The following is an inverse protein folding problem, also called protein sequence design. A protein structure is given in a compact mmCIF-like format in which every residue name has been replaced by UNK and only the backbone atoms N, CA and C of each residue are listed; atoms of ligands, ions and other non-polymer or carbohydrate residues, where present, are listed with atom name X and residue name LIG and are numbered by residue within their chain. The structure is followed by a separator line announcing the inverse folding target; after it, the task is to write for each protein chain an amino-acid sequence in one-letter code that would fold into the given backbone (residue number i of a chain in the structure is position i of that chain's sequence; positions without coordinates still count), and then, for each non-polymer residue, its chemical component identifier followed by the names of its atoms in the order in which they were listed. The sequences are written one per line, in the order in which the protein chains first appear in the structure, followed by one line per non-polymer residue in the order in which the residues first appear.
data_IF_773064191084
#
_entry.id   IF_773064191084
#
_cell.length_a   1.000
_cell.length_b   1.000
_cell.length_c   1.000
_cell.angle_alpha   90.00
_cell.angle_beta   90.00
_cell.angle_gamma   90.00
#
_symmetry.space_group_name_H-M   'P 1'
#
loop_
_entity.id
_entity.type
_entity.pdbx_description
1 polymer ?
#
# COMPACT_ATOMS: atom_id res chain seq x y z
N UNK A 1 2.80 -14.63 -24.13
CA UNK A 1 2.13 -12.85 -24.16
C UNK A 1 0.68 -12.81 -25.15
N UNK A 2 0.30 -13.92 -25.95
CA UNK A 2 -1.22 -14.18 -26.09
C UNK A 2 -2.45 -13.99 -25.48
N UNK A 3 -2.04 -14.54 -24.23
CA UNK A 3 -3.14 -14.80 -23.15
C UNK A 3 -3.42 -13.76 -22.17
N UNK A 4 -2.29 -13.07 -22.10
CA UNK A 4 -2.19 -11.60 -20.93
C UNK A 4 -2.33 -10.75 -21.70
N UNK A 5 -2.58 -10.73 -23.05
CA UNK A 5 -2.99 -9.58 -23.81
C UNK A 5 -4.76 -9.88 -23.95
N UNK A 6 -4.96 -10.92 -24.02
CA UNK A 6 -6.62 -11.40 -24.29
C UNK A 6 -7.34 -11.30 -23.36
N UNK A 7 -6.40 -11.51 -21.70
CA UNK A 7 -6.79 -11.28 -20.49
C UNK A 7 -7.15 -9.83 -20.15
N UNK A 8 -6.51 -8.91 -20.69
CA UNK A 8 -6.17 -7.50 -20.77
C UNK A 8 -7.17 -6.72 -21.34
N UNK A 9 -7.04 -7.08 -22.11
CA UNK A 9 -8.56 -6.94 -22.96
C UNK A 9 -9.93 -7.18 -22.44
N UNK A 10 -9.98 -8.42 -21.91
CA UNK A 10 -11.16 -8.67 -20.58
C UNK A 10 -11.62 -7.56 -19.89
N UNK A 11 -10.62 -7.40 -18.96
CA UNK A 11 -9.99 -6.74 -17.53
C UNK A 11 -10.43 -4.89 -18.08
N UNK A 12 -9.97 -4.54 -19.19
CA UNK A 12 -10.27 -3.63 -19.62
C UNK A 12 -11.39 -2.64 -19.43
N UNK A 13 -12.43 -3.66 -19.49
CA UNK A 13 -14.08 -3.34 -19.08
C UNK A 13 -14.49 -2.52 -18.03
N UNK A 14 -13.65 -2.91 -16.70
CA UNK A 14 -13.48 -2.51 -15.49
C UNK A 14 -13.49 -0.79 -14.98
N UNK A 15 -13.91 -0.28 -16.05
CA UNK A 15 -13.20 0.93 -16.29
C UNK A 15 -14.37 1.93 -14.93
N UNK A 16 -15.40 1.56 -14.26
CA UNK A 16 -16.00 2.86 -13.36
C UNK A 16 -15.30 2.39 -11.98
N UNK A 17 -14.89 0.91 -11.43
CA UNK A 17 -14.60 1.13 -10.59
C UNK A 17 -12.88 1.73 -10.46
N UNK A 18 -12.15 1.46 -11.80
CA UNK A 18 -10.66 1.75 -11.70
C UNK A 18 -10.96 3.32 -11.61
N UNK A 19 -11.89 4.02 -12.16
CA UNK A 19 -12.25 5.81 -12.26
C UNK A 19 -11.87 5.95 -10.59
N UNK A 20 -13.09 5.45 -9.83
CA UNK A 20 -13.12 5.36 -8.05
C UNK A 20 -12.41 5.56 -7.78
N UNK A 21 -11.01 4.17 -7.94
CA UNK A 21 -10.00 4.54 -7.32
C UNK A 21 -8.84 5.30 -7.65
N UNK A 22 -8.81 6.04 -9.20
CA UNK A 22 -8.48 6.85 -9.41
C UNK A 22 -8.87 8.68 -8.93
N UNK A 23 -10.08 8.70 -8.60
CA UNK A 23 -10.01 10.11 -8.07
C UNK A 23 -10.46 9.96 -6.43
N UNK A 24 -10.58 8.78 -6.20
CA UNK A 24 -10.35 8.71 -4.28
C UNK A 24 -9.37 7.91 -3.57
N UNK A 25 -7.86 7.52 -4.69
CA UNK A 25 -6.80 7.30 -3.79
C UNK A 25 -6.14 8.65 -4.35
N UNK A 26 -6.00 8.96 -5.38
CA UNK A 26 -5.00 10.08 -6.10
C UNK A 26 -5.15 10.98 -6.30
N UNK A 27 -6.28 11.69 -6.52
CA UNK A 27 -6.80 12.64 -6.64
C UNK A 27 -7.83 13.55 -5.44
N UNK A 28 -8.66 13.22 -5.24
CA UNK A 28 -9.16 13.81 -3.86
C UNK A 28 -8.52 14.08 -3.03
N UNK A 29 -8.20 13.46 -2.07
CA UNK A 29 -7.28 13.92 -0.81
C UNK A 29 -6.29 14.77 -1.14
N UNK A 30 -5.77 15.41 -2.25
CA UNK A 30 -4.89 16.08 -2.61
C UNK A 30 -5.31 17.75 -3.25
N UNK A 31 -6.59 17.98 -2.76
CA UNK A 31 -7.44 19.09 -3.03
C UNK A 31 -8.67 19.11 -2.47
N UNK A 32 -9.08 20.41 -2.75
CA UNK A 32 -10.79 20.88 -1.98
C UNK A 32 -11.13 19.73 -2.84
N UNK A 33 -12.24 18.66 -2.50
CA UNK A 33 -13.44 17.84 -3.17
C UNK A 33 -14.34 17.41 -2.52
N UNK A 34 -15.46 17.46 -2.88
CA UNK A 34 -16.64 18.00 -1.77
C UNK A 34 -17.38 16.75 -0.90
N UNK A 35 -16.11 15.79 -1.54
CA UNK A 35 -16.52 14.15 -0.74
C UNK A 35 -15.43 14.11 0.33
N UNK A 36 -14.62 15.01 0.65
CA UNK A 36 -13.54 14.76 1.65
C UNK A 36 -14.29 15.01 3.10
N UNK A 37 -13.48 14.23 3.67
CA UNK A 37 -13.83 14.41 5.27
C UNK A 37 -12.61 14.08 6.43
N UNK A 38 -12.28 14.54 7.30
CA UNK A 38 -11.66 14.29 8.05
C UNK A 38 -11.57 15.28 9.79
N UNK A 39 -11.74 14.11 10.97
CA UNK A 39 -11.43 14.61 12.01
C UNK A 39 -11.25 16.54 12.30
N UNK A 40 -12.45 17.46 12.09
CA UNK A 40 -12.67 18.46 12.41
C UNK A 40 -12.88 18.88 13.46
N UNK A 41 -12.62 20.21 14.00
CA UNK A 41 -11.38 21.24 13.63
C UNK A 41 -9.80 20.43 13.68
N UNK A 42 -10.06 19.67 14.15
CA UNK A 42 -8.40 18.99 14.96
C UNK A 42 -7.58 18.66 13.52
N UNK A 43 -7.82 18.37 12.68
CA UNK A 43 -6.69 18.37 11.11
C UNK A 43 -6.69 19.30 10.04
N UNK A 44 -7.43 20.01 10.44
CA UNK A 44 -7.79 21.38 9.07
C UNK A 44 -6.45 21.49 8.75
N UNK A 45 -5.57 21.82 9.90
CA UNK A 45 -4.22 22.23 9.39
C UNK A 45 -3.21 21.34 8.56
N UNK A 46 -3.68 19.81 9.13
CA UNK A 46 -2.63 18.74 8.53
C UNK A 46 -3.54 18.63 6.88
N UNK A 47 -4.64 18.54 7.16
CA UNK A 47 -5.42 18.70 5.65
C UNK A 47 -4.56 19.41 4.36
N UNK A 48 -5.19 20.97 5.18
CA UNK A 48 -4.24 21.95 4.06
C UNK A 48 -2.80 21.91 3.76
N UNK A 49 -1.76 20.94 4.57
CA UNK A 49 -0.72 20.86 4.29
C UNK A 49 -0.73 20.10 3.31
N UNK A 50 -1.46 18.67 3.50
CA UNK A 50 -1.32 17.82 2.37
C UNK A 50 -1.78 18.18 1.02
N UNK A 51 -2.77 19.19 1.04
CA UNK A 51 -3.24 19.60 -0.25
C UNK A 51 -2.37 21.12 -0.71
N UNK A 52 -1.61 21.42 -0.01
CA UNK A 52 -0.59 22.48 -0.53
C UNK A 52 0.75 22.08 -0.44
N UNK A 53 1.08 20.64 -0.31
CA UNK A 53 2.40 19.95 -0.88
C UNK A 53 2.19 19.71 -2.49
N UNK A 54 3.24 20.61 -2.99
CA UNK A 54 3.56 20.56 -4.58
C UNK A 54 4.26 19.31 -4.51
N UNK A 55 5.28 18.95 -3.54
CA UNK A 55 6.10 17.99 -3.83
C UNK A 55 5.18 15.77 -3.98
N UNK A 56 4.12 16.21 -2.88
CA UNK A 56 3.25 15.12 -2.72
C UNK A 56 2.84 14.62 -3.88
N UNK A 57 2.12 15.96 -4.47
CA UNK A 57 1.30 15.81 -5.71
C UNK A 57 1.96 15.05 -6.24
N UNK A 58 3.02 15.70 -7.10
CA UNK A 58 4.33 15.42 -7.92
C UNK A 58 4.08 13.44 -7.68
N UNK A 59 4.92 13.13 -6.57
CA UNK A 59 4.93 11.90 -6.28
C UNK A 59 3.87 10.93 -6.47
N UNK A 60 2.45 11.41 -5.64
CA UNK A 60 1.08 10.58 -5.90
C UNK A 60 0.68 10.41 -7.55
N UNK A 61 1.13 11.94 -8.69
CA UNK A 61 1.15 11.76 -9.39
C UNK A 61 1.45 10.83 -10.46
N UNK A 62 2.62 10.50 -10.35
CA UNK A 62 3.33 9.41 -10.81
C UNK A 62 3.07 7.81 -10.72
N UNK A 63 2.33 7.86 -9.24
CA UNK A 63 1.72 6.72 -8.81
C UNK A 63 0.49 6.42 -9.65
N UNK A 64 -0.06 7.52 -9.75
CA UNK A 64 -1.14 7.47 -10.77
C UNK A 64 -1.32 6.79 -11.96
N UNK A 65 -0.17 8.05 -12.49
CA UNK A 65 0.19 7.79 -14.06
C UNK A 65 0.58 6.10 -14.32
N UNK A 66 1.28 5.51 -13.21
CA UNK A 66 1.79 4.28 -13.06
C UNK A 66 0.45 3.59 -13.01
N UNK A 67 -0.05 3.92 -12.49
CA UNK A 67 -1.95 3.19 -12.02
C UNK A 67 -2.85 2.80 -13.32
N UNK A 68 -2.60 3.91 -13.94
CA UNK A 68 -3.30 4.06 -15.27
C UNK A 68 -2.68 3.77 -16.84
N UNK A 69 -1.53 3.15 -16.53
CA UNK A 69 -0.51 2.69 -17.71
C UNK A 69 0.00 1.31 -17.70
N UNK A 70 0.47 0.66 -15.86
CA UNK A 70 0.86 -0.26 -16.01
C UNK A 70 0.62 -1.47 -15.68
N UNK A 71 0.05 -1.91 -17.20
CA UNK A 71 -0.38 -4.01 -17.17
C UNK A 71 0.02 -5.07 -16.84
N UNK A 72 0.95 -5.01 -15.67
CA UNK A 72 1.93 -5.90 -14.93
C UNK A 72 0.99 -7.07 -14.33
N UNK A 73 -0.14 -7.44 -13.82
CA UNK A 73 -0.72 -8.11 -13.44
C UNK A 73 -2.18 -8.32 -13.00
N UNK A 74 -2.67 -9.05 -12.94
CA UNK A 74 -4.55 -9.16 -12.85
C UNK A 74 -4.18 -8.68 -11.02
N UNK A 75 -5.08 -7.87 -10.94
CA UNK A 75 -4.84 -7.10 -9.15
C UNK A 75 -6.17 -7.55 -9.03
N UNK A 76 -6.09 -7.72 -7.12
CA UNK A 76 -7.79 -7.68 -6.73
C UNK A 76 -8.27 -6.27 -6.49
N UNK A 77 -7.48 -5.28 -6.82
CA UNK A 77 -7.49 -3.63 -6.92
C UNK A 77 -8.49 -3.24 -5.29
N UNK A 78 -8.71 -4.21 -4.37
CA UNK A 78 -9.22 -2.98 -2.87
C UNK A 78 -8.70 -4.29 -2.11
N UNK A 79 -7.12 -4.87 -2.11
CA UNK A 79 -6.89 -5.49 -1.04
C UNK A 79 -6.39 -4.57 0.38
N UNK A 80 -7.74 -4.78 1.07
CA UNK A 80 -7.56 -4.18 2.59
C UNK A 80 -7.60 -4.85 3.24
N UNK A 81 -7.73 -4.93 4.61
CA UNK A 81 -7.82 -5.47 5.77
C UNK A 81 -9.18 -6.00 5.95
N UNK A 82 -10.37 -5.34 5.72
CA UNK A 82 -11.81 -5.24 5.30
C UNK A 82 -11.97 -6.23 3.85
N UNK A 83 -11.08 -6.58 3.21
CA UNK A 83 -11.75 -7.91 2.05
C UNK A 83 -10.77 -9.39 2.33
N UNK A 84 -10.22 -9.29 3.76
CA UNK A 84 -9.83 -10.27 4.05
C UNK A 84 -10.17 -10.91 5.48
N UNK A 85 -11.06 -12.13 5.11
CA UNK A 85 -11.58 -12.94 6.55
C UNK A 85 -10.94 -14.05 7.03
N UNK A 86 -10.63 -13.68 8.30
CA UNK A 86 -9.63 -14.87 8.70
C UNK A 86 -10.44 -15.70 10.18
N UNK A 87 -10.07 -16.67 10.59
CA UNK A 87 -9.63 -17.20 11.94
C UNK A 87 -8.67 -17.84 12.32
N UNK A 88 -8.26 -18.36 13.38
CA UNK A 88 -7.08 -18.45 13.80
C UNK A 88 -6.16 -19.45 12.81
N UNK A 89 -6.48 -20.30 11.91
CA UNK A 89 -5.94 -21.14 10.93
C UNK A 89 -6.42 -21.43 9.58
N UNK A 90 -7.39 -20.33 8.97
CA UNK A 90 -7.34 -20.03 8.00
C UNK A 90 -7.61 -18.51 7.19
N UNK A 91 -7.60 -18.18 6.37
CA UNK A 91 -7.40 -16.92 5.16
C UNK A 91 -7.79 -16.60 4.34
N UNK A 92 -9.02 -16.01 3.76
CA UNK A 92 -9.45 -16.17 2.36
C UNK A 92 -9.60 -14.23 1.95
N UNK A 93 -8.87 -14.37 0.92
CA UNK A 93 -9.35 -12.43 0.67
C UNK A 93 -10.47 -13.19 -0.50
N UNK A 94 -11.59 -11.45 -0.28
CA UNK A 94 -12.84 -11.33 -0.97
C UNK A 94 -12.80 -10.42 -1.72
N UNK A 95 -13.85 -10.38 -2.45
CA UNK A 95 -14.34 -9.08 -2.90
C UNK A 95 -13.36 -8.34 -3.90
N UNK A 96 -12.81 -9.36 -5.00
CA UNK A 96 -11.54 -8.84 -5.86
C UNK A 96 -13.05 -8.28 -7.20
N UNK A 97 -14.14 -6.92 -6.86
CA UNK A 97 -14.74 -6.66 -7.64
C UNK A 97 -14.00 -5.26 -8.96
N UNK A 98 -12.56 -4.73 -8.19
CA UNK A 98 -12.02 -3.94 -8.47
C UNK A 98 -10.69 -3.94 -9.10
N UNK A 99 -10.91 -5.69 -9.62
CA UNK A 99 -10.14 -6.50 -10.20
C UNK A 99 -9.83 -5.70 -11.79
N UNK A 100 -8.51 -5.41 -11.81
CA UNK A 100 -8.20 -5.26 -13.37
C UNK A 100 -6.37 -5.31 -13.43
N UNK A 101 -5.89 -5.36 -14.51
CA UNK A 101 -4.31 -5.33 -14.87
C UNK A 101 -4.10 -4.20 -14.39
N UNK A 102 -3.12 -4.32 -13.37
CA UNK A 102 -2.02 -2.92 -12.69
C UNK A 102 -1.07 -3.37 -12.18
N UNK A 103 0.08 -2.08 -11.41
CA UNK A 103 1.23 -2.65 -11.13
C UNK A 103 1.16 -3.39 -9.93
N UNK A 104 2.02 -4.45 -9.59
CA UNK A 104 2.10 -5.47 -8.88
C UNK A 104 2.24 -4.89 -7.36
N UNK A 105 2.91 -3.68 -7.26
CA UNK A 105 3.36 -3.11 -6.11
C UNK A 105 1.59 -2.52 -5.01
N UNK A 106 0.32 -2.00 -5.85
CA UNK A 106 -0.56 -1.81 -5.67
C UNK A 106 -1.47 -2.63 -4.70
N UNK A 107 -1.79 -3.87 -4.57
CA UNK A 107 -2.16 -4.53 -4.01
C UNK A 107 -2.08 -5.06 -2.70
N UNK A 108 -0.69 -5.70 -2.61
CA UNK A 108 0.47 -5.40 -1.46
C UNK A 108 0.82 -4.02 -0.54
N UNK A 109 0.96 -3.25 -1.19
CA UNK A 109 1.03 -1.59 -0.77
C UNK A 109 -0.06 -1.68 0.02
N UNK A 110 -1.52 -1.76 -0.90
CA UNK A 110 -3.10 -1.46 0.08
C UNK A 110 -3.14 -2.38 1.53
N UNK A 111 -2.49 -3.56 1.05
CA UNK A 111 -2.57 -3.76 2.83
C UNK A 111 -1.65 -3.46 3.61
N UNK A 112 -0.39 -3.19 3.20
CA UNK A 112 0.92 -2.63 4.13
C UNK A 112 0.16 -2.08 4.60
N UNK A 113 0.01 -0.59 3.50
CA UNK A 113 -0.97 0.60 4.72
C UNK A 113 -1.93 0.35 5.67
N UNK A 114 -2.95 -0.18 5.45
CA UNK A 114 -4.42 -1.00 6.08
C UNK A 114 -3.61 -1.31 7.41
N UNK A 115 -2.70 -2.48 7.62
CA UNK A 115 -1.94 -3.22 8.42
C UNK A 115 -1.16 -1.81 9.38
N UNK A 116 -0.40 -1.20 8.66
CA UNK A 116 -0.02 0.39 9.55
C UNK A 116 -0.71 1.53 10.00
N UNK A 117 -1.88 1.64 9.39
CA UNK A 117 -2.92 2.46 9.80
C UNK A 117 -3.77 1.65 11.26
N UNK A 118 -3.75 0.06 11.26
CA UNK A 118 -4.20 -0.09 12.57
C UNK A 118 -3.30 -0.34 13.32
N UNK A 119 -1.83 -0.45 13.41
CA UNK A 119 -0.95 0.19 14.12
C UNK A 119 -0.96 1.53 14.57
N UNK A 120 -1.39 2.50 13.59
CA UNK A 120 -1.53 3.67 14.59
C UNK A 120 -3.13 4.14 15.16
N UNK A 121 -4.00 3.40 14.70
CA UNK A 121 -5.00 3.44 15.54
C UNK A 121 -5.10 2.61 17.00
N UNK A 122 -4.25 1.92 17.57
CA UNK A 122 -4.07 1.35 18.75
C UNK A 122 -4.42 2.34 20.39
N UNK A 123 -3.38 3.03 19.79
CA UNK A 123 -3.24 4.39 21.12
C UNK A 123 -4.97 4.63 21.64
N UNK A 124 -5.53 4.54 20.15
CA UNK A 124 -7.00 5.20 20.30
C UNK A 124 -7.90 4.40 20.99
N UNK A 125 -7.76 3.01 20.70
CA UNK A 125 -8.17 1.89 21.51
C UNK A 125 -7.81 1.75 22.89
N UNK A 126 -6.65 2.00 23.23
CA UNK A 126 -6.17 2.13 24.40
C UNK A 126 -7.27 2.32 25.77
N UNK A 127 -7.27 1.22 26.59
CA UNK A 127 -8.64 1.77 28.12
C UNK A 127 -7.51 2.27 28.97
N UNK A 128 -6.02 1.08 29.17
CA UNK A 128 -4.85 1.54 30.02
C UNK A 128 -3.93 1.99 29.27
N UNK A 129 -3.29 2.89 29.63
CA UNK A 129 -1.70 2.85 29.17
C UNK A 129 -0.57 1.63 29.01
N UNK A 130 -0.24 1.47 27.73
CA UNK A 130 0.55 -0.03 27.34
C UNK A 130 -0.36 -1.18 26.59
N UNK A 131 -1.61 -0.92 27.40
CA UNK A 131 -2.48 -2.17 27.22
C UNK A 131 -2.32 -2.78 25.26
N UNK A 132 -2.08 -2.41 24.89
CA UNK A 132 -1.98 -2.65 23.28
C UNK A 132 -0.47 -2.69 22.89
N UNK A 133 0.45 -2.44 23.69
CA UNK A 133 1.99 -3.02 23.26
C UNK A 133 1.76 -4.05 22.22
N UNK A 134 1.78 -4.66 22.76
CA UNK A 134 2.27 -6.61 22.37
C UNK A 134 1.99 -6.50 21.00
N UNK A 135 0.24 -5.93 21.00
CA UNK A 135 -0.30 -5.99 19.33
C UNK A 135 0.05 -4.67 18.70
N UNK A 136 0.53 -3.45 19.03
CA UNK A 136 1.34 -3.31 18.26
C UNK A 136 2.48 -3.68 17.21
N UNK A 137 3.16 -4.22 18.32
CA UNK A 137 4.50 -5.03 18.07
C UNK A 137 4.04 -6.06 16.69
N UNK A 138 3.22 -6.77 16.87
CA UNK A 138 2.43 -7.66 16.59
C UNK A 138 2.32 -7.47 15.23
N UNK A 139 1.96 -6.07 14.81
CA UNK A 139 1.10 -4.99 13.13
C UNK A 139 2.35 -4.90 13.14
N UNK A 140 3.63 -4.72 13.30
CA UNK A 140 4.87 -4.29 12.73
C UNK A 140 5.29 -5.99 12.09
N UNK A 141 5.43 -6.70 13.07
CA UNK A 141 6.11 -7.92 12.26
C UNK A 141 5.39 -8.62 11.61
N UNK A 142 3.77 -8.65 11.15
CA UNK A 142 3.04 -8.86 10.43
C UNK A 142 3.47 -8.05 9.10
N UNK A 143 3.77 -6.88 9.05
CA UNK A 143 4.10 -6.30 7.98
C UNK A 143 5.04 -6.69 7.16
N UNK A 144 6.16 -6.43 8.38
CA UNK A 144 7.67 -7.35 7.63
C UNK A 144 7.37 -8.93 6.92
N UNK A 145 6.44 -9.52 7.82
CA UNK A 145 5.78 -10.71 7.16
C UNK A 145 4.85 -10.81 5.90
N UNK A 146 4.42 -9.84 5.62
CA UNK A 146 3.56 -10.03 4.86
C UNK A 146 4.02 -9.34 3.08
N UNK A 147 5.89 -8.84 3.87
CA UNK A 147 6.24 -8.25 2.69
C UNK A 147 7.02 -9.55 2.66
N UNK A 148 7.97 -9.57 3.58
CA UNK A 148 8.83 -10.64 3.19
C UNK A 148 8.90 -11.94 2.72
N UNK A 149 7.43 -12.61 3.21
CA UNK A 149 6.72 -13.48 2.20
C UNK A 149 5.99 -13.65 1.06
N UNK A 150 5.94 -12.04 0.46
CA UNK A 150 5.56 -11.84 -0.83
C UNK A 150 6.63 -12.08 -1.58
N UNK A 151 7.40 -11.18 -1.30
CA UNK A 151 8.73 -11.49 -2.13
C UNK A 151 9.50 -12.74 -2.10
N UNK A 152 9.80 -13.67 -0.59
CA UNK A 152 10.30 -15.05 -1.23
C UNK A 152 9.33 -15.79 -1.92
N UNK A 153 7.89 -15.72 -2.05
CA UNK A 153 7.03 -16.61 -2.54
C UNK A 153 7.13 -15.89 -4.31
N UNK A 154 7.30 -14.72 -4.53
CA UNK A 154 7.24 -14.51 -6.03
C UNK A 154 8.76 -15.03 -6.36
N UNK A 155 9.44 -14.57 -5.77
CA UNK A 155 11.27 -15.54 -6.64
C UNK A 155 11.36 -16.73 -6.65
N UNK A 156 10.53 -17.66 -5.36
CA UNK A 156 10.58 -18.67 -5.97
C UNK A 156 9.26 -19.20 -7.08
N UNK A 157 8.66 -18.39 -7.00
CA UNK A 157 7.56 -19.04 -8.36
C UNK A 157 8.23 -18.32 -9.70
N UNK A 158 8.91 -17.68 -9.36
CA UNK A 158 9.47 -17.23 -11.08
C UNK A 158 10.57 -18.36 -11.28
N UNK A 159 11.34 -18.56 -10.21
CA UNK A 159 12.47 -20.10 -10.45
C UNK A 159 11.62 -21.02 -10.78
N UNK A 160 10.88 -21.28 -10.48
CA UNK A 160 10.01 -22.63 -10.88
C UNK A 160 9.41 -22.50 -11.94
N UNK A 161 8.95 -21.83 -12.38
CA UNK A 161 7.62 -21.48 -13.40
C UNK A 161 8.64 -20.49 -14.79
N UNK A 162 9.73 -20.19 -15.16
CA UNK A 162 11.11 -19.77 -15.65
C UNK A 162 10.65 -20.14 -17.28
N UNK A 163 9.43 -20.08 -17.83
CA UNK A 163 8.77 -20.41 -18.74
C UNK A 163 8.32 -19.21 -19.53
N UNK A 164 8.17 -17.62 -19.15
CA UNK A 164 7.71 -16.65 -19.55
C UNK A 164 8.71 -16.11 -20.66
N UNK A 165 7.65 -15.06 -21.28
CA UNK A 165 8.29 -14.53 -22.19
C UNK A 165 9.20 -13.18 -21.81
N UNK A 166 9.02 -12.29 -20.94
CA UNK A 166 10.35 -11.53 -20.17
C UNK A 166 11.80 -11.72 -19.82
N UNK A 167 11.79 -12.70 -19.81
CA UNK A 167 12.86 -13.89 -18.93
C UNK A 167 13.38 -14.89 -19.90
N UNK A 168 13.63 -14.83 -21.00
CA UNK A 168 13.59 -16.67 -21.54
C UNK A 168 15.18 -17.13 -21.33
N UNK A 169 14.88 -18.14 -20.99
CA UNK A 169 16.22 -18.99 -20.41
C UNK A 169 17.30 -19.11 -21.34
N UNK A 170 16.89 -18.84 -22.33
CA UNK A 170 18.09 -19.03 -23.61
C UNK A 170 18.83 -17.44 -23.70
N UNK A 171 18.41 -16.27 -23.10
CA UNK A 171 19.06 -15.70 -22.62
C UNK A 171 19.97 -15.19 -21.27
N UNK A 172 19.72 -16.14 -20.37
CA UNK A 172 20.58 -16.46 -19.36
C UNK A 172 21.47 -17.66 -18.89
N UNK A 173 21.91 -18.38 -19.88
CA UNK A 173 22.68 -19.73 -19.92
C UNK A 173 24.07 -19.61 -19.09
N UNK A 174 24.81 -20.43 -18.44
CA UNK A 174 25.38 -20.91 -17.89
C UNK A 174 25.72 -20.01 -16.41
N UNK A 175 27.51 -19.50 -16.04
CA UNK A 175 27.27 -18.98 -14.79
C UNK A 175 26.91 -17.67 -14.28
N UNK A 176 27.69 -17.34 -15.54
CA UNK A 176 27.03 -15.29 -15.88
C UNK A 176 25.96 -15.15 -16.25
N UNK A 177 25.39 -16.11 -16.82
CA UNK A 177 23.87 -15.67 -17.33
C UNK A 177 22.82 -15.72 -16.14
N UNK A 178 22.98 -16.92 -15.24
CA UNK A 178 22.50 -17.23 -13.69
C UNK A 178 22.56 -16.04 -12.73
N UNK A 179 23.76 -15.18 -12.51
CA UNK A 179 24.40 -14.19 -12.22
C UNK A 179 23.39 -12.75 -12.79
N UNK A 180 23.27 -12.54 -13.85
CA UNK A 180 22.52 -11.70 -14.74
C UNK A 180 20.93 -11.39 -14.14
N UNK A 181 20.52 -13.01 -14.46
CA UNK A 181 18.83 -12.77 -14.12
C UNK A 181 18.59 -12.57 -12.73
N UNK A 182 19.88 -13.15 -11.94
CA UNK A 182 19.86 -13.02 -10.53
C UNK A 182 19.48 -11.22 -10.08
N UNK A 183 20.18 -10.89 -10.83
CA UNK A 183 20.79 -8.94 -10.71
C UNK A 183 19.24 -8.37 -11.13
N UNK A 184 18.64 -8.93 -12.28
CA UNK A 184 17.21 -8.66 -12.78
C UNK A 184 16.03 -8.63 -11.72
N UNK A 185 16.22 -9.97 -11.26
CA UNK A 185 14.81 -10.33 -10.07
C UNK A 185 15.40 -9.40 -9.48
N UNK A 186 16.71 -9.26 -8.57
CA UNK A 186 16.53 -8.28 -7.47
C UNK A 186 16.13 -6.67 -7.86
N UNK A 187 16.00 -6.56 -8.73
CA UNK A 187 15.98 -4.73 -9.50
C UNK A 187 14.69 -5.21 -10.11
N UNK A 188 13.60 -6.17 -10.38
CA UNK A 188 12.16 -6.25 -10.49
C UNK A 188 11.34 -6.18 -9.28
N UNK A 189 12.22 -7.10 -7.99
CA UNK A 189 11.60 -6.94 -6.77
C UNK A 189 11.84 -5.44 -6.07
N UNK A 190 12.87 -4.65 -5.87
CA UNK A 190 13.04 -3.52 -5.87
C UNK A 190 11.99 -2.60 -6.59
N UNK A 191 11.52 -2.94 -7.40
CA UNK A 191 10.73 -1.84 -8.18
C UNK A 191 9.36 -1.95 -7.58
N UNK A 192 8.75 -3.35 -7.76
CA UNK A 192 7.54 -3.46 -6.93
C UNK A 192 7.45 -3.08 -5.36
N UNK A 193 8.70 -3.43 -4.22
CA UNK A 193 8.95 -2.44 -3.44
C UNK A 193 8.69 -1.12 -3.12
N UNK A 194 9.03 -0.38 -4.01
CA UNK A 194 8.99 1.25 -4.44
C UNK A 194 7.44 1.37 -4.65
N UNK A 195 6.75 0.61 -5.69
CA UNK A 195 5.30 0.67 -5.77
C UNK A 195 4.45 0.82 -4.69
N UNK A 196 4.84 -0.94 -3.70
CA UNK A 196 4.16 -1.01 -2.57
C UNK A 196 4.05 0.14 -1.64
N UNK A 197 5.33 0.27 -1.27
CA UNK A 197 5.99 1.49 -0.04
C UNK A 197 4.71 2.72 -0.67
N UNK A 198 4.76 3.37 -2.16
CA UNK A 198 4.34 4.26 -2.60
C UNK A 198 2.56 4.10 -2.46
N UNK A 199 2.40 2.94 -2.92
CA UNK A 199 0.79 2.86 -2.42
C UNK A 199 0.34 2.33 -1.42
N UNK A 200 0.77 2.06 -0.17
CA UNK A 200 0.65 2.02 0.75
C UNK A 200 0.31 3.48 1.62
N UNK A 201 1.45 4.71 1.48
CA UNK A 201 1.00 6.24 1.69
C UNK A 201 -0.50 6.13 1.03
N UNK A 202 -0.60 6.24 -0.19
CA UNK A 202 -1.22 6.93 -0.83
C UNK A 202 -2.66 6.08 -0.52
N UNK A 203 -2.80 4.72 0.53
CA UNK A 203 -4.23 4.48 0.99
C UNK A 203 -3.77 5.03 2.36
N UNK A 204 -3.00 5.50 2.78
CA UNK A 204 -2.94 5.28 4.61
C UNK A 204 -3.81 7.31 4.23
N UNK A 205 -3.16 8.01 3.14
CA UNK A 205 -3.34 9.43 3.50
C UNK A 205 -5.27 9.10 2.94
N UNK A 206 -5.63 8.74 1.82
CA UNK A 206 -7.24 8.48 1.42
C UNK A 206 -7.91 8.12 2.60
N UNK A 207 -7.32 7.02 3.67
CA UNK A 207 -8.53 6.56 4.43
C UNK A 207 -8.62 7.53 5.73
N UNK A 208 -7.40 8.56 5.69
CA UNK A 208 -7.73 9.47 6.52
C UNK A 208 -8.53 10.81 6.38
N UNK A 209 -8.61 11.40 4.59
CA UNK A 209 -8.80 12.70 4.32
C UNK A 209 -9.84 12.71 3.39
N UNK A 210 -9.78 11.38 3.23
CA UNK A 210 -10.96 11.14 1.35
C UNK A 210 -12.30 10.83 1.88
N UNK A 211 -13.35 10.46 0.92
CA UNK A 211 -14.36 9.97 1.07
C UNK A 211 -14.96 8.67 2.47
N UNK A 212 -13.73 7.16 2.29
CA UNK A 212 -14.11 6.36 2.35
C UNK A 212 -13.16 6.02 3.71
N UNK A 213 -13.07 6.78 4.64
CA UNK A 213 -12.76 5.65 5.85
C UNK A 213 -12.43 4.59 6.52
N UNK A 214 -11.87 4.46 7.49
CA UNK A 214 -11.93 2.74 7.89
C UNK A 214 -12.30 2.87 9.69
N UNK A 215 -12.49 1.62 10.04
CA UNK A 215 -13.23 1.26 11.53
C UNK A 215 -12.41 1.90 12.60
N UNK A 216 -11.02 1.45 12.04
CA UNK A 216 -9.91 1.13 13.03
C UNK A 216 -9.28 2.60 13.43
N UNK A 217 -9.77 4.04 12.61
CA UNK A 217 -9.93 5.42 13.12
C UNK A 217 -11.05 6.11 13.83
N UNK A 218 -12.61 5.47 12.94
CA UNK A 218 -13.74 6.13 13.18
C UNK A 218 -14.35 5.26 14.48
N UNK A 219 -13.57 4.49 15.27
CA UNK A 219 -14.60 3.78 16.52
C UNK A 219 -13.89 4.29 17.57
N UNK A 220 -12.84 5.27 17.20
CA UNK A 220 -11.91 5.99 18.46
C UNK A 220 -12.41 6.57 19.10
N UNK A 221 -13.23 6.72 20.30
CA UNK A 221 -13.77 7.88 20.85
C UNK A 221 -13.03 8.90 21.25
N UNK A 222 -13.76 10.14 21.13
CA UNK A 222 -12.99 11.83 21.22
C UNK A 222 -11.77 12.23 20.13
N UNK A 223 -12.52 13.03 19.60
CA UNK A 223 -11.89 13.64 18.44
C UNK A 223 -10.46 14.37 18.63
N UNK A 224 -9.95 14.64 19.95
CA UNK A 224 -8.57 14.72 19.74
C UNK A 224 -7.66 13.15 19.76
N UNK A 225 -8.68 12.35 20.05
CA UNK A 225 -7.74 11.11 20.48
C UNK A 225 -7.77 10.51 19.00
N UNK A 226 -8.62 10.28 18.13
CA UNK A 226 -8.75 10.11 17.29
C UNK A 226 -7.40 10.75 15.87
N UNK A 227 -7.88 12.40 16.16
CA UNK A 227 -7.11 13.08 15.49
C UNK A 227 -5.10 12.78 15.81
N UNK A 228 -4.99 12.59 16.90
CA UNK A 228 -3.59 12.36 17.02
C UNK A 228 -3.00 11.14 16.06
N UNK A 229 -3.94 10.15 16.36
CA UNK A 229 -3.39 9.06 15.74
C UNK A 229 -3.46 8.89 14.13
N UNK A 230 -4.45 9.81 13.72
CA UNK A 230 -4.65 9.94 12.42
C UNK A 230 -3.44 10.99 11.83
N UNK A 231 -2.89 11.74 12.56
CA UNK A 231 -2.06 12.88 12.21
C UNK A 231 -0.61 11.82 12.40
N UNK A 232 -0.35 10.92 12.80
CA UNK A 232 0.87 10.03 12.65
C UNK A 232 0.58 9.45 11.37
N UNK A 233 -0.47 8.51 11.30
CA UNK A 233 -0.68 7.86 9.85
C UNK A 233 -0.54 8.25 8.45
N UNK A 234 -0.90 9.98 8.99
CA UNK A 234 -0.14 11.53 7.86
C UNK A 234 0.87 11.48 7.96
N UNK A 235 1.71 11.42 8.58
CA UNK A 235 3.29 11.54 8.69
C UNK A 235 3.50 10.76 8.21
N UNK A 236 3.78 9.43 8.73
CA UNK A 236 4.54 8.20 7.98
C UNK A 236 3.88 8.35 6.56
N UNK A 237 3.04 7.86 6.12
CA UNK A 237 2.18 8.20 4.81
C UNK A 237 2.41 9.53 3.88
N UNK A 238 3.12 10.10 3.81
CA UNK A 238 3.78 11.67 3.56
C UNK A 238 5.24 11.27 3.26
N UNK A 239 6.02 10.59 4.31
CA UNK A 239 7.16 9.94 4.28
C UNK A 239 7.21 9.34 3.41
N UNK A 240 6.19 8.17 3.35
CA UNK A 240 6.66 6.68 2.23
C UNK A 240 6.27 7.25 0.95
N UNK A 241 5.59 8.13 0.96
CA UNK A 241 5.78 8.61 -0.64
C UNK A 241 6.78 8.94 -1.11
N UNK A 242 7.21 10.18 -0.79
CA UNK A 242 8.30 11.34 -0.79
C UNK A 242 9.38 10.13 -0.59
N UNK A 243 9.55 9.06 -0.20
CA UNK A 243 11.03 8.57 -0.09
C UNK A 243 10.97 7.44 0.27
N UNK A 244 10.44 6.24 -1.19
CA UNK A 244 9.78 5.60 -1.34
C UNK A 244 10.82 4.27 -2.09
N UNK A 245 11.18 5.21 -2.91
CA UNK A 245 12.87 4.76 -3.68
C UNK A 245 14.33 5.19 -2.80
N UNK A 246 14.59 5.47 -1.58
CA UNK A 246 15.62 5.53 -0.36
C UNK A 246 15.10 5.03 0.77
N UNK A 247 14.14 4.59 1.05
CA UNK A 247 13.90 3.13 1.61
C UNK A 247 14.31 1.46 1.47
N UNK A 248 15.06 1.18 2.23
CA UNK A 248 16.14 -0.12 1.89
C UNK A 248 15.29 -1.56 1.80
N UNK A 249 14.00 -1.15 2.95
CA UNK A 249 13.76 -2.35 2.98
C UNK A 249 12.46 -2.20 4.00
N UNK A 250 11.32 -3.21 3.96
CA UNK A 250 9.93 -3.30 4.99
C UNK A 250 10.48 -2.98 6.36
N UNK A 251 11.68 -3.62 6.88
CA UNK A 251 12.30 -3.16 8.19
C UNK A 251 12.34 -1.55 8.58
N UNK A 252 13.05 -0.76 7.65
CA UNK A 252 13.08 0.54 7.59
C UNK A 252 11.53 1.45 7.62
N UNK A 253 11.19 0.73 7.07
CA UNK A 253 9.55 1.35 7.43
C UNK A 253 8.61 1.00 8.47
N UNK A 254 8.68 -0.03 8.93
CA UNK A 254 8.15 -0.45 10.09
C UNK A 254 9.05 0.23 11.65
N UNK A 255 10.35 0.46 11.02
CA UNK A 255 11.38 1.07 12.29
C UNK A 255 10.75 2.65 12.23
N UNK A 256 10.55 3.40 10.70
CA UNK A 256 9.65 4.38 10.80
C UNK A 256 8.52 4.70 11.49
N UNK A 257 7.61 3.71 11.26
CA UNK A 257 6.15 4.21 11.89
C UNK A 257 6.94 3.67 13.57
N UNK A 258 7.20 2.74 14.38
CA UNK A 258 7.89 3.01 15.77
C UNK A 258 8.30 4.23 16.39
N UNK A 259 9.26 4.86 15.44
CA UNK A 259 9.97 5.89 15.81
C UNK A 259 8.58 7.10 15.52
N UNK A 260 7.62 7.34 15.03
CA UNK A 260 6.65 8.29 15.26
C UNK A 260 5.73 8.42 15.99
N UNK A 261 5.45 6.86 16.53
CA UNK A 261 4.86 6.61 17.35
C UNK A 261 5.17 6.54 18.64
N UNK A 262 6.45 7.31 19.11
CA UNK A 262 6.95 6.95 20.25
C UNK A 262 7.58 8.57 20.14
N UNK A 263 7.34 9.90 19.43
CA UNK A 263 8.22 11.15 18.71
C UNK A 263 6.61 12.04 19.45
N UNK A 264 6.11 11.54 19.80
CA UNK A 264 4.59 12.35 20.18
C UNK A 264 3.57 12.18 20.61
#
# INVERSE_FOLDING_TARGET
AGDKKALVALFCGNTELCRITEDLIFTDPYRIAELNRWTSPELDADAAAIREDGGLKRAVSELKHAFLTRSEALLHGDLHTGSIMITETDTRVIDPEFAFFGPIGFDVGKLIGNLLLAFFSQRGHETTEGAHDAYRQWLLETTEAVWNGFAHKFLALWNAGASGDAWPASLFEGEEGRLSLARAQDARMRAIFEDAVGYAGCSMIRRTLGLAHNIDMEWIEGNGRRAACERRNLELARYLIMNASTIAGIEAVTARAALIETSG
#
